data_IF_276768582591
#
_entry.id   IF_276768582591
#
_cell.length_a   1.000
_cell.length_b   1.000
_cell.length_c   1.000
_cell.angle_alpha   90.00
_cell.angle_beta   90.00
_cell.angle_gamma   90.00
#
_symmetry.space_group_name_H-M   'P 1'
#
loop_
_entity.id
_entity.type
_entity.pdbx_description
1 polymer ?
#
# COMPACT_ATOMS: atom_id res chain seq x y z
N UNK A 1 -2.69 -8.91 -12.21
CA UNK A 1 -1.98 -9.62 -10.57
C UNK A 1 -0.85 -9.96 -11.48
N UNK A 2 0.08 -9.42 -10.14
CA UNK A 2 1.59 -9.95 -10.45
C UNK A 2 1.70 -11.08 -9.74
N UNK A 3 1.30 -12.11 -9.23
CA UNK A 3 1.52 -12.95 -8.36
C UNK A 3 1.66 -14.09 -9.40
N UNK A 4 3.36 -14.71 -9.37
CA UNK A 4 3.00 -15.74 -10.33
C UNK A 4 3.46 -16.98 -9.92
N UNK A 5 3.74 -17.13 -8.79
CA UNK A 5 3.69 -19.18 -8.08
C UNK A 5 4.77 -18.48 -6.58
N UNK A 6 4.22 -19.44 -5.59
CA UNK A 6 4.96 -19.32 -4.31
C UNK A 6 6.32 -19.76 -4.84
N UNK A 7 7.72 -19.13 -4.09
CA UNK A 7 9.06 -19.69 -4.67
C UNK A 7 9.28 -21.06 -3.84
N UNK A 8 8.32 -21.34 -2.49
CA UNK A 8 8.97 -22.22 -1.47
C UNK A 8 8.11 -23.62 -2.15
N UNK A 9 6.99 -23.65 -2.66
CA UNK A 9 5.60 -24.85 -2.59
C UNK A 9 5.68 -24.96 -4.09
N UNK A 10 6.19 -23.87 -5.01
CA UNK A 10 5.77 -23.56 -6.80
C UNK A 10 4.11 -23.56 -6.92
N UNK A 11 3.30 -23.51 -5.70
CA UNK A 11 1.84 -23.42 -6.17
C UNK A 11 1.12 -21.84 -6.84
N UNK A 12 0.67 -21.83 -7.67
CA UNK A 12 0.18 -20.62 -7.72
C UNK A 12 -1.45 -20.98 -7.29
N UNK A 13 -1.30 -20.90 -6.10
CA UNK A 13 -2.94 -20.30 -4.93
C UNK A 13 -3.24 -19.35 -4.63
N UNK A 14 -3.76 -18.94 -3.92
CA UNK A 14 -4.62 -18.00 -3.15
C UNK A 14 -3.11 -17.26 -2.16
N UNK A 15 -2.85 -16.22 -2.06
CA UNK A 15 -2.42 -15.71 -0.48
C UNK A 15 -3.17 -15.16 0.42
N UNK A 16 -2.78 -15.22 1.62
CA UNK A 16 -3.97 -14.86 2.56
C UNK A 16 -2.67 -13.40 3.59
N UNK A 17 -3.68 -12.78 3.81
CA UNK A 17 -3.02 -11.98 4.70
C UNK A 17 -2.84 -12.46 6.14
N UNK A 18 -1.49 -12.23 6.67
CA UNK A 18 -1.07 -12.02 7.92
C UNK A 18 -0.45 -11.34 8.86
N UNK A 19 -0.11 -11.70 10.13
CA UNK A 19 0.63 -10.45 10.48
C UNK A 19 0.56 -8.59 10.02
N UNK A 20 -0.96 -8.21 10.26
CA UNK A 20 -1.29 -6.86 10.17
C UNK A 20 -1.55 -6.03 11.48
N UNK A 21 -0.74 -5.14 11.36
CA UNK A 21 -0.43 -3.98 12.40
C UNK A 21 -0.62 -2.43 11.49
N UNK A 22 -1.58 -2.03 12.52
CA UNK A 22 -1.83 -0.44 12.38
C UNK A 22 -0.94 0.37 13.20
N UNK A 23 -0.38 1.24 12.95
CA UNK A 23 0.11 2.17 13.65
C UNK A 23 0.11 3.81 13.45
N UNK A 24 -0.48 4.54 14.66
CA UNK A 24 -1.08 5.72 14.06
C UNK A 24 -0.74 6.75 15.38
N UNK A 25 0.46 7.64 14.56
CA UNK A 25 1.01 8.66 15.20
C UNK A 25 1.24 10.15 14.62
N UNK A 26 0.69 11.02 15.46
CA UNK A 26 0.10 12.37 15.21
C UNK A 26 0.32 12.64 13.85
N UNK A 27 -0.92 11.82 13.20
CA UNK A 27 -1.14 12.44 11.84
C UNK A 27 -1.15 11.27 10.66
N UNK A 28 0.46 10.86 11.12
CA UNK A 28 0.50 9.28 10.19
C UNK A 28 0.02 8.10 10.55
N UNK A 29 -1.07 7.53 9.18
CA UNK A 29 -0.89 6.54 9.50
C UNK A 29 -0.55 5.35 8.74
N UNK A 30 0.34 4.31 9.71
CA UNK A 30 1.03 3.13 8.89
C UNK A 30 0.40 1.71 8.65
N UNK A 31 0.16 1.41 7.56
CA UNK A 31 -0.33 -0.53 7.86
C UNK A 31 0.34 -0.83 7.37
N UNK A 32 0.88 -2.27 7.81
CA UNK A 32 1.64 -3.02 7.60
C UNK A 32 1.30 -4.54 7.94
N UNK A 33 1.50 -5.47 6.46
CA UNK A 33 0.59 -6.70 6.89
C UNK A 33 1.62 -7.65 5.54
N UNK A 34 1.46 -8.92 5.86
CA UNK A 34 2.26 -9.76 5.67
C UNK A 34 1.58 -10.56 4.30
N UNK A 35 1.70 -10.75 2.82
CA UNK A 35 1.04 -11.90 1.57
C UNK A 35 1.78 -13.26 1.99
N UNK A 36 1.10 -13.77 2.32
CA UNK A 36 1.35 -15.16 2.88
C UNK A 36 1.10 -16.53 1.70
N UNK A 37 1.95 -17.76 1.46
CA UNK A 37 0.97 -18.81 0.80
C UNK A 37 0.07 -19.28 1.81
N UNK A 38 -1.02 -19.62 1.02
CA UNK A 38 -2.27 -20.71 1.83
C UNK A 38 -1.64 -21.95 2.08
N UNK A 39 -0.26 -22.33 1.04
CA UNK A 39 -0.38 -23.77 1.10
C UNK A 39 1.24 -24.59 1.69
N UNK A 40 2.00 -22.93 2.01
CA UNK A 40 3.11 -23.78 2.88
C UNK A 40 3.57 -22.03 3.95
N UNK A 41 2.30 -21.71 4.73
CA UNK A 41 2.67 -20.58 5.20
C UNK A 41 3.67 -19.48 4.80
N UNK A 42 4.50 -19.70 3.64
CA UNK A 42 6.06 -18.83 3.08
C UNK A 42 5.26 -17.28 3.13
N UNK A 43 5.95 -16.43 3.43
CA UNK A 43 5.76 -14.76 3.33
C UNK A 43 6.36 -14.75 2.00
N UNK A 44 5.18 -14.35 0.64
CA UNK A 44 5.52 -14.23 -0.11
C UNK A 44 5.78 -12.72 -0.65
N UNK A 45 5.43 -11.55 0.12
CA UNK A 45 5.69 -10.45 0.09
C UNK A 45 5.34 -9.58 1.51
N UNK A 46 5.19 -8.75 1.81
CA UNK A 46 5.74 -7.78 2.70
C UNK A 46 4.84 -6.07 2.08
N UNK A 47 3.48 -5.84 2.68
CA UNK A 47 2.71 -5.30 2.14
C UNK A 47 2.79 -3.72 3.15
N UNK A 48 3.54 -2.74 2.81
CA UNK A 48 3.39 -1.35 3.92
C UNK A 48 2.66 -0.16 3.05
N UNK A 49 1.57 0.18 3.66
CA UNK A 49 0.62 1.56 3.08
C UNK A 49 0.77 2.74 3.88
N UNK A 50 1.87 3.50 4.21
CA UNK A 50 1.82 4.90 4.70
C UNK A 50 0.63 6.11 4.50
N UNK A 51 -0.30 6.44 5.36
CA UNK A 51 -1.15 7.50 5.30
C UNK A 51 -0.49 8.72 6.03
N UNK A 52 -0.01 10.20 5.59
CA UNK A 52 0.33 11.59 6.03
C UNK A 52 -0.67 12.51 5.79
N UNK A 53 -0.98 13.33 6.53
CA UNK A 53 -1.60 14.25 6.23
C UNK A 53 -0.27 15.48 6.46
N UNK A 54 0.08 15.84 5.65
CA UNK A 54 0.97 17.02 5.76
C UNK A 54 0.47 18.52 5.33
N UNK A 55 0.49 19.26 6.07
CA UNK A 55 0.29 20.67 5.80
C UNK A 55 -1.20 20.69 5.07
N UNK A 56 -1.95 20.89 4.43
CA UNK A 56 -2.89 20.84 3.44
C UNK A 56 -3.08 19.54 2.42
N UNK A 57 -2.18 18.88 2.71
CA UNK A 57 -2.19 17.59 1.82
C UNK A 57 -2.38 16.36 2.10
N UNK A 58 -3.09 14.97 1.93
CA UNK A 58 -3.22 14.19 2.03
C UNK A 58 -2.06 12.69 1.43
N UNK A 59 -0.96 12.74 1.82
CA UNK A 59 0.03 11.76 1.13
C UNK A 59 -0.30 10.22 1.12
N UNK A 60 -0.38 9.58 0.01
CA UNK A 60 -0.25 8.11 0.24
C UNK A 60 0.44 7.11 -0.07
N UNK A 61 1.38 6.73 0.28
CA UNK A 61 2.36 5.79 -0.31
C UNK A 61 1.96 4.32 -0.38
N UNK A 62 2.20 3.22 -0.70
CA UNK A 62 1.88 1.73 -0.93
C UNK A 62 3.27 1.58 -1.34
N UNK A 63 3.70 0.44 -0.62
CA UNK A 63 4.95 -0.60 -1.19
C UNK A 63 4.87 -2.00 -0.70
N UNK A 64 4.94 -2.62 -1.89
CA UNK A 64 4.72 -4.45 -2.32
C UNK A 64 5.37 -4.74 -3.16
N UNK A 65 6.30 -5.44 -2.80
CA UNK A 65 6.86 -6.13 -3.97
C UNK A 65 5.74 -7.47 -5.29
N UNK A 66 4.35 -7.02 -4.42
CA UNK A 66 3.32 -8.21 -4.89
C UNK A 66 2.35 -7.30 -5.78
N UNK A 67 2.43 -5.81 -4.61
CA UNK A 67 0.91 -5.05 -5.20
C UNK A 67 1.33 -4.14 -5.95
N UNK A 68 3.03 -3.86 -6.15
CA UNK A 68 3.30 -2.20 -6.74
C UNK A 68 4.16 -1.73 -5.41
N UNK A 69 4.56 -0.11 -6.11
CA UNK A 69 4.87 0.87 -5.69
C UNK A 69 4.32 1.60 -6.33
N UNK A 70 3.84 2.79 -5.83
CA UNK A 70 3.02 3.49 -6.04
C UNK A 70 2.98 4.63 -4.80
N UNK A 71 2.97 6.36 -5.14
CA UNK A 71 3.08 7.37 -4.04
C UNK A 71 1.92 8.00 -4.83
N UNK A 72 0.56 9.27 -4.17
CA UNK A 72 -0.11 9.77 -4.21
C UNK A 72 -0.32 11.11 -3.41
N UNK A 73 -1.06 11.89 -4.14
CA UNK A 73 -0.79 13.16 -3.50
C UNK A 73 -2.27 14.04 -3.49
N UNK A 74 -2.94 14.26 -2.27
CA UNK A 74 -4.23 14.83 -2.45
C UNK A 74 -5.12 16.15 -1.96
N UNK A 75 -5.45 17.24 -2.43
CA UNK A 75 -5.33 18.22 -1.44
C UNK A 75 -6.92 17.71 -0.83
N UNK A 76 -6.22 18.33 0.79
CA UNK A 76 -8.05 18.44 1.51
C UNK A 76 -8.75 19.36 1.16
N UNK A 77 -8.27 20.52 0.40
CA UNK A 77 -9.32 21.96 0.16
C UNK A 77 -10.26 21.22 -0.74
N UNK A 78 -12.08 21.90 -0.51
CA UNK A 78 -12.56 21.60 -1.17
C UNK A 78 -12.26 22.28 -2.97
N UNK A 79 -11.46 23.51 -3.32
CA UNK A 79 -11.11 23.73 -4.36
C UNK A 79 -9.60 23.81 -4.86
N UNK A 80 -9.17 22.83 -5.24
CA UNK A 80 -7.74 22.52 -5.72
C UNK A 80 -7.33 23.63 -6.38
N UNK A 81 -6.59 24.68 -6.08
CA UNK A 81 -5.58 25.56 -6.65
C UNK A 81 -4.80 25.14 -7.90
N UNK A 82 -4.27 23.92 -7.44
CA UNK A 82 -3.25 23.08 -8.90
C UNK A 82 -3.98 22.18 -9.30
N UNK A 83 -5.69 22.16 -9.49
CA UNK A 83 -6.86 21.25 -11.04
C UNK A 83 -6.92 22.96 -11.47
N UNK A 84 -7.10 23.64 -11.16
CA UNK A 84 -7.53 24.58 -11.38
C UNK A 84 -6.47 25.60 -12.84
N UNK A 85 -5.61 25.16 -12.72
CA UNK A 85 -4.38 25.39 -14.16
C UNK A 85 -4.92 24.80 -15.05
N UNK A 86 -5.28 25.73 -16.18
CA UNK A 86 -6.03 25.51 -17.21
C UNK A 86 -4.77 24.51 -18.58
N UNK A 87 -5.16 23.20 -18.55
CA UNK A 87 -4.44 22.36 -20.10
C UNK A 87 -4.54 23.39 -20.40
N UNK A 88 -3.81 24.37 -20.89
CA UNK A 88 -3.95 25.72 -22.06
C UNK A 88 -4.72 26.81 -22.23
#
# INVERSE_FOLDING_TARGET
>A
MNYLCCASCHQRDFVLISNKATEDDDGEEIVTYDHVCKNCDHVVARHEYTFSVVDEYQEYTMLCMLCGKAEDSISVLPDDPRQSAPLF
#
